data_IF_208496059079
#
_entry.id   IF_208496059079
#
_cell.length_a   1.000
_cell.length_b   1.000
_cell.length_c   1.000
_cell.angle_alpha   90.00
_cell.angle_beta   90.00
_cell.angle_gamma   90.00
#
_symmetry.space_group_name_H-M   'P 1'
#
loop_
_entity.id
_entity.type
_entity.pdbx_description
1 polymer ?
#
# COMPACT_ATOMS: atom_id res chain seq x y z
N UNK A 1 -9.56 -32.63 20.31
CA UNK A 1 -9.29 -32.85 18.98
C UNK A 1 -9.98 -32.04 18.14
N UNK A 2 -10.91 -30.84 18.34
CA UNK A 2 -11.24 -30.00 17.11
C UNK A 2 -10.66 -28.95 17.16
N UNK A 3 -9.47 -28.37 18.15
CA UNK A 3 -8.39 -27.55 18.27
C UNK A 3 -7.87 -27.78 17.51
N UNK A 4 -7.08 -29.10 17.50
CA UNK A 4 -6.01 -29.76 16.30
C UNK A 4 -6.58 -29.48 14.95
N UNK A 5 -7.34 -30.13 14.72
CA UNK A 5 -8.37 -29.49 13.27
C UNK A 5 -8.58 -28.60 12.94
N UNK A 6 -8.80 -27.09 13.95
CA UNK A 6 -9.10 -25.92 13.52
C UNK A 6 -7.17 -25.54 13.54
N UNK A 7 -6.34 -25.85 14.12
CA UNK A 7 -5.32 -25.46 13.79
C UNK A 7 -4.44 -26.07 12.37
N UNK A 8 -4.59 -27.25 12.17
CA UNK A 8 -4.55 -27.82 10.68
C UNK A 8 -5.13 -27.18 9.67
N UNK A 9 -6.26 -26.81 9.83
CA UNK A 9 -7.37 -25.99 8.63
C UNK A 9 -6.42 -24.59 8.73
N UNK A 10 -5.79 -23.85 9.45
CA UNK A 10 -5.50 -22.68 9.67
C UNK A 10 -3.95 -22.61 9.00
N UNK A 11 -3.50 -23.70 9.50
CA UNK A 11 -2.04 -24.17 8.51
C UNK A 11 -2.39 -24.52 7.10
N UNK A 12 -3.47 -24.81 6.80
CA UNK A 12 -3.98 -24.60 5.06
C UNK A 12 -3.63 -23.03 4.47
N UNK A 13 -4.53 -22.65 5.64
CA UNK A 13 -4.75 -20.94 5.16
C UNK A 13 -3.29 -20.11 4.96
N UNK A 14 -2.45 -20.74 5.07
CA UNK A 14 -0.95 -19.95 5.42
C UNK A 14 -0.33 -20.59 3.85
N UNK A 15 -0.73 -21.04 3.42
CA UNK A 15 -0.39 -21.16 1.79
C UNK A 15 -0.82 -20.00 0.41
N UNK A 16 -1.81 -19.28 1.62
CA UNK A 16 -2.37 -18.54 0.42
C UNK A 16 -1.46 -17.36 0.69
N UNK A 17 -0.72 -17.02 1.51
CA UNK A 17 0.24 -15.99 2.22
C UNK A 17 1.34 -16.19 1.80
N UNK A 18 1.55 -16.50 0.50
CA UNK A 18 3.05 -16.76 0.07
C UNK A 18 2.56 -16.46 -1.59
N UNK A 19 2.01 -15.16 -1.90
CA UNK A 19 1.91 -14.92 -3.41
C UNK A 19 2.36 -13.19 -2.92
N UNK A 20 3.25 -12.82 -2.16
CA UNK A 20 4.29 -11.16 -2.89
C UNK A 20 5.04 -11.62 -3.85
N UNK A 21 4.92 -11.03 -4.94
CA UNK A 21 6.19 -10.91 -6.18
C UNK A 21 6.89 -11.10 -5.46
N UNK A 22 7.78 -10.69 -4.07
CA UNK A 22 9.09 -10.99 -3.23
C UNK A 22 9.38 -12.39 -3.34
N UNK A 23 8.31 -13.29 -2.95
CA UNK A 23 8.69 -15.08 -2.62
C UNK A 23 8.95 -15.33 -4.07
N UNK A 24 8.12 -14.71 -5.58
CA UNK A 24 8.81 -15.17 -6.56
C UNK A 24 9.71 -15.32 -7.30
N UNK A 25 10.51 -13.94 -6.51
CA UNK A 25 12.18 -13.81 -6.80
C UNK A 25 12.99 -15.20 -5.87
N UNK A 26 12.50 -15.20 -4.65
CA UNK A 26 13.71 -15.76 -3.89
C UNK A 26 13.33 -17.18 -3.99
N UNK A 27 11.96 -17.74 -4.61
CA UNK A 27 12.18 -19.82 -5.11
C UNK A 27 12.30 -19.78 -6.64
N UNK A 28 12.81 -18.31 -7.29
CA UNK A 28 13.16 -18.63 -8.38
C UNK A 28 12.29 -19.16 -9.59
N UNK A 29 10.93 -19.11 -9.13
CA UNK A 29 9.93 -19.25 -10.21
C UNK A 29 9.28 -18.12 -11.17
N UNK A 30 10.22 -16.82 -11.13
CA UNK A 30 10.18 -16.12 -11.80
C UNK A 30 10.26 -16.59 -13.55
N UNK A 31 11.16 -17.71 -13.12
CA UNK A 31 11.64 -18.17 -15.02
C UNK A 31 10.36 -18.94 -15.87
N UNK A 32 9.56 -19.61 -14.84
CA UNK A 32 8.07 -19.66 -15.68
C UNK A 32 7.24 -18.38 -16.11
N UNK A 33 7.74 -17.33 -15.67
CA UNK A 33 7.13 -15.90 -15.89
C UNK A 33 7.70 -15.41 -17.17
N UNK A 34 9.14 -15.81 -17.58
CA UNK A 34 9.47 -15.40 -18.78
C UNK A 34 9.69 -16.44 -19.95
N UNK A 35 9.49 -17.61 -19.57
CA UNK A 35 8.29 -18.61 -20.65
C UNK A 35 7.28 -18.35 -20.90
N UNK A 36 6.22 -17.24 -20.58
CA UNK A 36 5.46 -16.48 -21.48
C UNK A 36 5.30 -15.84 -21.80
N UNK A 37 4.87 -15.24 -23.39
CA UNK A 37 4.78 -13.63 -23.79
C UNK A 37 4.19 -12.86 -23.17
N UNK A 38 3.90 -12.31 -22.02
CA UNK A 38 3.24 -11.71 -21.11
C UNK A 38 3.86 -10.12 -20.78
N UNK A 39 3.22 -9.22 -21.37
CA UNK A 39 4.11 -7.67 -21.30
C UNK A 39 4.47 -8.06 -19.99
N UNK A 40 5.88 -6.81 -19.31
CA UNK A 40 6.01 -7.17 -17.78
C UNK A 40 4.97 -6.01 -17.08
N UNK A 41 4.69 -5.25 -17.68
CA UNK A 41 3.16 -3.91 -17.39
C UNK A 41 2.40 -4.97 -17.02
N UNK A 42 1.56 -6.03 -17.35
CA UNK A 42 0.45 -7.17 -17.05
C UNK A 42 0.98 -7.13 -15.71
N UNK A 43 2.07 -7.78 -15.52
CA UNK A 43 2.61 -8.73 -14.44
C UNK A 43 2.63 -7.98 -13.67
N UNK A 44 2.83 -6.17 -13.83
CA UNK A 44 3.18 -5.35 -12.15
C UNK A 44 2.05 -4.77 -11.64
N UNK A 45 0.91 -4.36 -13.00
CA UNK A 45 -0.02 -4.17 -12.61
C UNK A 45 -1.14 -5.53 -12.35
N UNK A 46 -1.40 -6.53 -12.46
CA UNK A 46 -1.81 -7.45 -11.75
C UNK A 46 -1.80 -7.93 -10.31
N UNK A 47 -0.34 -7.59 -9.90
CA UNK A 47 0.45 -7.69 -8.46
C UNK A 47 -0.42 -6.35 -7.92
N UNK A 48 -0.75 -5.48 -8.59
CA UNK A 48 -0.96 -4.17 -8.06
C UNK A 48 -2.71 -4.52 -7.51
N UNK A 49 -2.81 -4.74 -8.39
CA UNK A 49 -4.36 -4.95 -8.73
C UNK A 49 -4.97 -6.07 -7.63
N UNK A 50 -4.36 -7.28 -7.19
CA UNK A 50 -4.27 -7.96 -6.67
C UNK A 50 -3.89 -7.74 -5.10
N UNK A 51 -2.79 -6.74 -4.73
CA UNK A 51 -2.49 -6.05 -3.89
C UNK A 51 -3.45 -5.36 -3.06
N UNK A 52 -4.45 -4.37 -4.12
CA UNK A 52 -5.42 -3.04 -4.02
C UNK A 52 -6.82 -3.96 -3.68
N UNK A 53 -7.35 -5.55 -4.19
CA UNK A 53 -8.14 -6.38 -4.08
C UNK A 53 -8.35 -6.86 -2.24
N UNK A 54 -7.18 -7.12 -2.04
CA UNK A 54 -7.10 -7.02 -0.36
C UNK A 54 -6.85 -6.31 0.56
N UNK A 55 -6.39 -5.50 0.09
CA UNK A 55 -5.67 -4.10 1.26
C UNK A 55 -6.79 -3.10 1.65
N UNK A 56 -7.61 -2.77 0.55
CA UNK A 56 -8.33 -1.99 0.53
C UNK A 56 -10.02 -1.98 1.29
N UNK A 57 -10.40 -3.49 1.07
CA UNK A 57 -11.65 -4.04 2.23
C UNK A 57 -11.02 -4.32 3.82
N UNK A 58 -9.39 -4.69 3.77
CA UNK A 58 -8.85 -4.93 4.93
C UNK A 58 -8.62 -3.57 5.87
N UNK A 59 -8.09 -2.51 5.02
CA UNK A 59 -7.85 -0.72 5.74
C UNK A 59 -9.14 0.11 5.86
N UNK A 60 -9.99 -0.14 4.18
CA UNK A 60 -11.01 1.08 4.72
C UNK A 60 -11.88 0.77 5.37
N UNK A 61 -12.54 -0.69 5.24
CA UNK A 61 -13.86 -0.89 6.02
C UNK A 61 -13.70 -0.84 8.09
N UNK A 62 -12.33 -1.46 8.15
CA UNK A 62 -12.32 -0.99 9.74
C UNK A 62 -12.22 0.64 10.21
N UNK A 63 -11.60 1.10 9.36
CA UNK A 63 -11.43 2.71 9.80
C UNK A 63 -12.62 3.17 9.74
N UNK A 64 -13.18 2.87 8.34
CA UNK A 64 -15.26 3.52 8.31
C UNK A 64 -15.88 2.99 9.30
N UNK A 65 -15.76 2.13 9.64
CA UNK A 65 -16.46 1.34 10.62
C UNK A 65 -16.24 2.06 12.25
N UNK A 66 -15.02 2.34 12.18
CA UNK A 66 -14.88 3.28 13.23
C UNK A 66 -14.62 4.41 13.25
N UNK A 67 -14.88 4.85 12.47
CA UNK A 67 -15.21 6.52 11.92
C UNK A 67 -16.95 6.98 12.55
N UNK A 68 -17.06 5.60 11.88
CA UNK A 68 -18.91 5.87 12.03
C UNK A 68 -19.31 5.75 13.75
N UNK A 69 -18.45 4.85 14.28
CA UNK A 69 -18.66 4.42 15.64
C UNK A 69 -18.29 5.66 16.69
N UNK A 70 -17.69 6.73 16.04
CA UNK A 70 -17.12 7.93 16.93
C UNK A 70 -18.49 8.90 16.82
N UNK A 71 -19.38 9.10 16.09
CA UNK A 71 -20.71 9.64 15.75
C UNK A 71 -20.48 10.99 15.52
N UNK A 72 -19.19 11.30 14.68
CA UNK A 72 -18.55 12.26 14.29
C UNK A 72 -19.62 13.13 12.65
N UNK A 73 -20.49 12.01 12.31
CA UNK A 73 -21.04 12.45 11.28
C UNK A 73 -21.08 11.87 10.10
N UNK A 74 -21.47 12.21 8.91
CA UNK A 74 -20.98 11.79 7.56
C UNK A 74 -20.00 12.26 6.59
N UNK A 75 -19.87 13.22 7.17
CA UNK A 75 -18.47 13.85 6.66
C UNK A 75 -17.15 13.49 7.32
N UNK A 76 -17.23 13.21 8.03
CA UNK A 76 -16.04 12.08 9.20
C UNK A 76 -16.04 11.12 8.50
N UNK A 77 -17.03 10.25 8.55
CA UNK A 77 -17.10 8.77 7.58
C UNK A 77 -16.63 8.99 6.19
N UNK A 78 -16.77 9.68 5.42
CA UNK A 78 -16.88 9.96 3.91
C UNK A 78 -15.14 10.67 4.14
N UNK A 79 -14.64 11.53 4.59
CA UNK A 79 -13.25 12.05 4.97
C UNK A 79 -12.20 10.62 4.83
N UNK A 80 -12.81 10.30 6.04
CA UNK A 80 -12.07 8.79 6.48
C UNK A 80 -12.06 7.59 5.13
N UNK A 81 -13.17 7.28 4.38
CA UNK A 81 -13.13 6.36 3.53
C UNK A 81 -12.02 6.93 2.24
N UNK A 82 -12.40 8.37 1.66
CA UNK A 82 -11.20 8.46 0.73
C UNK A 82 -9.95 8.53 1.48
N UNK A 83 -10.05 8.81 2.22
CA UNK A 83 -8.76 9.21 3.08
C UNK A 83 -7.91 7.80 3.04
N UNK A 84 -8.21 6.94 3.48
CA UNK A 84 -8.05 5.53 3.78
C UNK A 84 -7.95 5.00 2.75
N UNK A 85 -8.59 5.03 1.27
CA UNK A 85 -8.77 4.28 0.22
C UNK A 85 -8.13 5.15 -0.53
N UNK A 86 -7.21 6.40 -0.61
CA UNK A 86 -6.21 6.56 -1.55
C UNK A 86 -4.84 6.52 -0.82
N UNK A 87 -4.73 6.74 0.29
CA UNK A 87 -3.73 6.25 1.43
C UNK A 87 -3.20 4.82 0.86
N UNK A 88 -4.28 4.07 0.59
CA UNK A 88 -4.04 2.49 0.28
C UNK A 88 -3.30 2.46 -0.82
N UNK A 89 -3.40 3.11 -1.98
CA UNK A 89 -3.55 3.41 -3.66
C UNK A 89 -2.25 3.69 -3.58
N UNK A 90 -1.70 4.86 -2.73
CA UNK A 90 -0.50 5.33 -2.82
C UNK A 90 0.73 4.02 -1.97
N UNK A 91 0.42 3.61 -1.31
CA UNK A 91 1.45 2.53 -0.40
C UNK A 91 1.25 1.35 -1.32
N UNK A 92 0.18 0.71 -1.82
CA UNK A 92 0.48 -0.39 -2.63
C UNK A 92 0.78 -0.38 -3.96
N UNK A 93 1.22 1.06 -4.16
CA UNK A 93 2.27 1.03 -5.61
C UNK A 93 3.24 0.75 -4.65
N UNK A 94 3.78 1.86 -3.94
CA UNK A 94 5.05 1.74 -2.91
C UNK A 94 5.86 0.76 -2.98
N UNK A 95 4.87 -0.74 -2.10
CA UNK A 95 4.90 -1.94 -1.66
C UNK A 95 5.56 -2.73 -3.12
N UNK A 96 4.41 -2.62 -4.04
CA UNK A 96 4.78 -2.89 -5.21
C UNK A 96 6.00 -3.20 -5.79
N UNK A 97 6.30 -1.95 -5.86
CA UNK A 97 7.99 -1.58 -6.20
C UNK A 97 8.80 -2.15 -5.22
N UNK A 98 8.67 -2.15 -4.29
CA UNK A 98 9.94 -2.42 -3.18
C UNK A 98 10.05 -3.90 -3.31
N UNK A 99 8.76 -4.59 -3.19
CA UNK A 99 8.52 -5.77 -3.13
C UNK A 99 9.50 -6.59 -4.17
N UNK A 100 9.62 -5.81 -5.54
CA UNK A 100 10.80 -6.28 -6.80
C UNK A 100 12.05 -6.02 -6.29
N UNK A 101 12.65 -4.94 -5.60
CA UNK A 101 13.76 -4.23 -5.36
C UNK A 101 14.29 -4.89 -4.54
N UNK A 102 13.51 -5.26 -3.55
CA UNK A 102 15.09 -5.65 -2.34
C UNK A 102 14.03 -7.23 -1.62
N UNK A 103 14.70 -7.91 -1.54
CA UNK A 103 14.63 -9.04 -0.82
C UNK A 103 14.33 -8.53 0.75
N UNK A 104 13.50 -9.18 1.22
CA UNK A 104 12.87 -9.06 2.35
C UNK A 104 11.92 -7.62 2.50
N UNK A 105 11.42 -6.98 1.24
CA UNK A 105 10.26 -6.11 0.59
C UNK A 105 9.54 -5.84 2.44
N UNK A 106 8.68 -6.85 3.50
CA UNK A 106 7.88 -6.60 4.12
C UNK A 106 8.91 -5.31 5.28
N UNK A 107 10.12 -5.89 5.95
CA UNK A 107 11.15 -5.40 6.71
C UNK A 107 11.51 -3.88 6.41
N UNK A 108 12.06 -3.61 5.16
CA UNK A 108 11.98 -2.33 4.61
C UNK A 108 10.97 -1.66 4.82
N UNK A 109 9.88 -1.82 4.16
CA UNK A 109 8.43 -1.36 3.96
C UNK A 109 7.80 -1.09 5.88
N UNK A 110 8.20 -2.09 6.83
CA UNK A 110 7.96 -1.43 7.73
C UNK A 110 9.30 -0.48 8.55
N UNK A 111 10.50 -0.58 8.02
CA UNK A 111 11.06 0.85 8.44
C UNK A 111 11.10 1.64 7.66
N UNK A 112 10.30 1.70 6.52
CA UNK A 112 9.95 3.42 6.19
C UNK A 112 8.56 3.67 6.87
N UNK A 113 7.39 3.02 7.19
CA UNK A 113 6.64 3.74 7.85
C UNK A 113 7.45 3.78 9.34
N UNK A 114 7.74 3.42 9.76
CA UNK A 114 8.53 3.58 10.95
C UNK A 114 9.18 4.94 11.44
N UNK A 115 10.38 4.75 10.57
CA UNK A 115 11.29 5.75 10.09
C UNK A 115 10.80 7.14 10.09
N UNK A 116 10.36 7.10 8.39
CA UNK A 116 10.09 7.98 7.71
C UNK A 116 8.70 8.37 7.67
N UNK A 117 7.27 7.98 7.99
CA UNK A 117 6.05 8.73 7.97
C UNK A 117 6.20 8.70 9.37
N UNK A 118 6.74 7.47 11.11
CA UNK A 118 6.64 7.63 12.15
C UNK A 118 7.22 9.33 12.68
N UNK A 119 8.84 9.20 11.88
CA UNK A 119 9.85 10.06 12.64
C UNK A 119 10.30 10.92 11.92
N UNK A 120 10.16 11.11 10.67
CA UNK A 120 10.78 12.41 9.74
C UNK A 120 10.03 13.12 9.29
N UNK A 121 8.66 12.33 9.10
CA UNK A 121 7.68 13.48 8.56
C UNK A 121 7.50 14.42 9.82
N UNK A 122 7.35 14.09 10.97
CA UNK A 122 6.72 14.76 12.04
C UNK A 122 8.11 15.81 12.48
N UNK A 123 9.33 16.01 11.84
CA UNK A 123 10.44 16.80 12.15
C UNK A 123 10.72 17.98 11.09
N UNK A 124 9.31 18.35 10.09
CA UNK A 124 9.14 19.45 9.58
C UNK A 124 8.29 19.51 8.37
N UNK A 125 7.66 20.55 7.85
CA UNK A 125 6.50 20.71 6.62
C UNK A 125 7.13 20.03 5.50
N UNK A 126 8.40 20.38 5.30
CA UNK A 126 9.34 20.11 4.04
C UNK A 126 8.92 18.48 3.84
N UNK A 127 9.32 17.85 4.78
CA UNK A 127 9.41 16.64 5.42
C UNK A 127 7.66 15.71 5.27
N UNK A 128 6.94 16.37 5.84
CA UNK A 128 5.46 16.04 5.88
C UNK A 128 4.75 15.95 4.77
N UNK A 129 4.97 16.88 3.41
CA UNK A 129 4.94 17.08 2.52
C UNK A 129 4.88 15.61 1.40
N UNK A 130 6.47 15.08 2.09
CA UNK A 130 6.47 13.50 1.28
C UNK A 130 6.20 12.52 1.70
N UNK A 131 5.48 12.42 3.04
CA UNK A 131 4.88 11.30 3.66
C UNK A 131 3.21 10.89 2.88
N UNK A 132 2.88 10.33 2.78
CA UNK A 132 1.60 9.52 2.22
C UNK A 132 0.63 10.20 3.96
N UNK A 133 0.87 10.24 4.81
CA UNK A 133 -0.01 10.11 5.41
C UNK A 133 -0.19 11.81 5.91
N UNK A 134 0.98 12.46 5.37
CA UNK A 134 0.31 14.02 5.35
C UNK A 134 -1.18 14.27 4.05
N UNK A 135 -0.90 13.22 3.13
CA UNK A 135 -1.99 13.38 2.06
C UNK A 135 -3.67 12.29 2.96
N UNK A 136 -3.25 11.88 3.75
CA UNK A 136 -4.39 11.27 4.39
C UNK A 136 -4.77 11.99 5.17
N UNK A 137 -4.44 12.70 5.73
CA UNK A 137 -4.35 13.98 6.66
C UNK A 137 -4.91 14.78 6.34
N UNK A 138 -4.45 15.55 4.77
CA UNK A 138 -5.25 16.48 4.38
C UNK A 138 -6.55 16.44 3.66
N UNK A 139 -6.96 15.07 3.16
CA UNK A 139 -7.85 15.00 2.78
C UNK A 139 -9.28 14.42 4.28
N UNK A 140 -8.14 14.13 5.12
CA UNK A 140 -9.45 13.95 6.15
C UNK A 140 -9.51 15.49 7.09
N UNK A 141 -8.62 16.35 7.24
CA UNK A 141 -8.75 17.43 7.48
C UNK A 141 -10.08 18.60 6.40
N UNK A 142 -9.87 18.45 5.11
CA UNK A 142 -10.69 19.15 4.31
C UNK A 142 -12.17 18.41 4.16
N UNK A 143 -12.89 17.15 4.72
CA UNK A 143 -13.70 16.59 5.01
C UNK A 143 -14.33 16.46 6.62
N UNK A 144 -13.65 16.82 7.35
CA UNK A 144 -13.87 16.63 9.20
C UNK A 144 -13.65 17.86 9.64
N UNK A 145 -13.44 19.37 8.70
CA UNK A 145 -13.15 20.39 9.20
C UNK A 145 -12.27 20.54 10.73
N UNK A 146 -11.58 19.29 10.85
CA UNK A 146 -10.60 19.59 12.27
C UNK A 146 -9.35 19.52 11.50
N UNK A 147 -8.64 20.43 12.58
CA UNK A 147 -7.17 20.85 11.68
C UNK A 147 -6.23 19.61 12.55
N UNK A 148 -5.42 19.13 11.65
CA UNK A 148 -4.66 18.47 11.59
C UNK A 148 -3.31 18.81 11.25
N UNK A 149 -2.14 18.85 12.33
CA UNK A 149 -1.35 18.52 12.26
C UNK A 149 0.07 18.57 11.16
N UNK A 150 -0.66 17.32 10.42
CA UNK A 150 -0.16 16.82 9.25
C UNK A 150 -0.25 17.65 7.84
N UNK A 151 -1.82 17.92 7.92
CA UNK A 151 -2.41 18.60 6.70
C UNK A 151 -1.82 19.46 6.28
N UNK A 152 -0.42 19.43 5.79
CA UNK A 152 0.47 20.64 5.19
C UNK A 152 0.41 20.74 3.23
N UNK A 153 -0.48 19.85 2.97
CA UNK A 153 -0.52 19.89 1.74
C UNK A 153 -1.75 20.43 0.83
N UNK A 154 -1.91 21.26 -0.24
CA UNK A 154 -3.09 21.85 -0.68
C UNK A 154 -4.12 20.63 -0.97
N UNK A 155 -5.60 21.10 -0.95
CA UNK A 155 -6.78 19.84 -0.84
C UNK A 155 -5.95 19.52 -2.21
N UNK A 156 -6.04 20.04 -3.46
CA UNK A 156 -6.01 19.08 -4.45
C UNK A 156 -5.08 18.36 -4.86
N UNK A 157 -3.67 18.99 -4.47
CA UNK A 157 -2.56 17.96 -4.42
C UNK A 157 -2.51 16.59 -3.91
N UNK A 158 -3.64 16.68 -2.01
CA UNK A 158 -3.39 15.65 -1.76
C UNK A 158 -4.56 14.69 -2.39
N UNK A 159 -5.41 14.79 -3.85
CA UNK A 159 -6.26 13.89 -4.31
C UNK A 159 -5.18 13.14 -5.56
N UNK A 160 -4.38 14.38 -6.13
CA UNK A 160 -3.36 13.52 -7.17
C UNK A 160 -2.45 13.16 -7.04
N UNK A 161 -1.57 13.12 -5.85
CA UNK A 161 -0.71 12.90 -5.17
C UNK A 161 -0.85 11.12 -5.07
N UNK A 162 -1.32 10.57 -4.59
CA UNK A 162 -1.33 9.36 -4.30
C UNK A 162 -1.69 8.16 -5.66
N UNK A 163 -1.68 8.68 -6.98
CA UNK A 163 -1.91 7.98 -7.91
C UNK A 163 -0.53 8.69 -8.69
N UNK A 164 -0.19 9.54 -8.52
CA UNK A 164 0.90 10.01 -8.98
C UNK A 164 1.87 8.88 -8.59
N UNK A 165 2.14 8.84 -7.09
CA UNK A 165 3.17 8.68 -6.04
C UNK A 165 2.99 6.50 -7.03
N UNK A 166 1.83 6.49 -7.10
CA UNK A 166 1.45 5.06 -7.86
C UNK A 166 2.01 4.30 -9.02
N UNK A 167 1.60 5.49 -9.83
CA UNK A 167 1.78 5.50 -11.36
C UNK A 167 3.49 5.81 -11.69
N UNK A 168 3.90 6.50 -10.97
CA UNK A 168 5.69 6.14 -10.74
C UNK A 168 6.52 5.11 -10.00
N UNK A 169 5.72 4.66 -9.07
CA UNK A 169 6.26 3.85 -8.42
C UNK A 169 5.80 1.89 -9.11
N UNK A 170 4.94 2.02 -9.84
CA UNK A 170 4.51 0.94 -11.28
C UNK A 170 5.69 1.31 -12.47
N UNK A 171 6.06 2.61 -12.83
CA UNK A 171 6.25 2.59 -13.99
C UNK A 171 8.05 2.39 -13.35
N UNK A 172 8.46 2.80 -12.17
CA UNK A 172 9.70 2.02 -11.95
C UNK A 172 9.72 0.87 -11.60
N UNK A 173 8.76 -0.12 -11.06
CA UNK A 173 9.05 -1.29 -11.51
C UNK A 173 8.79 -2.32 -12.20
N UNK A 174 8.24 -1.56 -13.30
CA UNK A 174 7.89 -1.91 -15.09
C UNK A 174 9.04 -1.86 -15.71
N UNK A 175 9.94 -0.69 -15.65
CA UNK A 175 11.00 -0.53 -16.19
C UNK A 175 12.11 -1.66 -15.66
N UNK A 176 12.31 -1.34 -13.97
CA UNK A 176 12.86 -2.65 -12.78
C UNK A 176 13.08 -3.73 -13.70
N UNK A 177 11.61 -4.24 -13.79
CA UNK A 177 11.76 -5.79 -14.24
C UNK A 177 12.26 -5.91 -15.56
N UNK A 178 12.18 -4.80 -16.21
CA UNK A 178 12.79 -4.76 -17.85
C UNK A 178 14.25 -5.03 -17.83
N UNK A 179 15.21 -4.66 -16.61
CA UNK A 179 16.33 -4.81 -16.54
C UNK A 179 17.06 -5.74 -16.00
N UNK A 180 16.00 -7.39 -15.64
CA UNK A 180 16.39 -8.38 -14.70
C UNK A 180 16.90 -8.86 -15.92
N UNK A 181 18.21 -9.16 -15.86
CA UNK A 181 18.38 -10.25 -16.76
C UNK A 181 18.50 -11.59 -15.79
N UNK A 182 18.12 -12.57 -17.19
CA UNK A 182 18.09 -13.84 -16.01
C UNK A 182 19.35 -14.49 -16.01
N UNK A 183 20.15 -14.56 -14.81
CA UNK A 183 21.37 -15.87 -14.88
C UNK A 183 21.18 -17.04 -14.20
#
# INVERSE_FOLDING_TARGET
>A
MLLAKLLDQLGHLTVLDRIPLGDLTDDGTLVYLWLRPVRRVTVVAAAFAAALTVTVPLVVVPLVVAAALTGGGAELVRGTALAAALGTVAYAGLFTALGLRVRRALVWGLLYIFIWEGFVARGGDNAARLAVRSVTATILQAWSGTELRLAVLATPTAYVAPFLVAAAALGYATWRLGRQDVD
#
